data_IF_874238317647
#
_entry.id   IF_874238317647
#
_cell.length_a   1.000
_cell.length_b   1.000
_cell.length_c   1.000
_cell.angle_alpha   90.00
_cell.angle_beta   90.00
_cell.angle_gamma   90.00
#
_symmetry.space_group_name_H-M   'P 1'
#
loop_
_entity.id
_entity.type
_entity.pdbx_description
1 polymer ?
#
# COMPACT_ATOMS: atom_id res chain seq x y z
N UNK A 1 15.63 -25.42 -44.73
CA UNK A 1 15.47 -24.32 -45.71
C UNK A 1 15.46 -23.39 -44.35
N UNK A 2 16.27 -23.09 -43.74
CA UNK A 2 16.59 -22.05 -42.65
C UNK A 2 16.52 -20.84 -42.85
N UNK A 3 15.14 -20.13 -42.64
CA UNK A 3 16.15 -18.46 -43.21
C UNK A 3 15.96 -17.44 -41.85
N UNK A 4 17.15 -17.12 -41.44
CA UNK A 4 17.78 -15.58 -40.72
C UNK A 4 17.19 -14.59 -40.77
N UNK A 5 16.74 -14.21 -39.71
CA UNK A 5 15.96 -13.05 -39.26
C UNK A 5 16.87 -12.10 -38.87
N UNK A 6 16.79 -10.93 -40.04
CA UNK A 6 18.03 -9.60 -39.40
C UNK A 6 17.32 -8.69 -38.38
N UNK A 7 18.32 -8.42 -37.50
CA UNK A 7 17.90 -7.65 -36.39
C UNK A 7 18.53 -6.62 -37.24
N UNK A 8 17.58 -5.29 -37.03
CA UNK A 8 17.91 -4.03 -37.13
C UNK A 8 18.05 -3.01 -35.95
N UNK A 9 18.92 -2.79 -35.67
CA UNK A 9 19.70 -1.98 -34.80
C UNK A 9 19.22 -0.60 -34.95
N UNK A 10 18.20 0.12 -34.50
CA UNK A 10 18.14 1.66 -34.27
C UNK A 10 19.17 2.30 -34.04
N UNK A 11 20.18 3.30 -34.11
CA UNK A 11 20.59 4.14 -33.52
C UNK A 11 20.37 5.43 -33.39
N UNK A 12 20.04 5.77 -32.06
CA UNK A 12 19.26 6.99 -31.41
C UNK A 12 20.75 8.23 -31.49
N UNK A 13 21.13 9.05 -32.09
CA UNK A 13 21.94 10.38 -32.13
C UNK A 13 21.31 11.15 -31.24
N UNK A 14 22.07 11.31 -30.37
CA UNK A 14 22.56 12.63 -29.00
C UNK A 14 22.64 13.27 -29.77
N UNK A 15 21.84 14.71 -29.92
CA UNK A 15 22.34 16.15 -30.29
C UNK A 15 22.37 16.78 -28.99
N UNK A 16 23.93 17.55 -28.94
CA UNK A 16 23.94 18.25 -27.61
C UNK A 16 23.63 19.49 -27.65
N UNK A 17 22.81 20.46 -27.25
CA UNK A 17 22.94 21.90 -27.40
C UNK A 17 23.52 22.47 -26.69
N UNK A 18 24.30 23.42 -26.87
CA UNK A 18 25.40 24.44 -26.41
C UNK A 18 24.49 25.14 -25.90
N UNK A 19 25.16 25.83 -24.33
CA UNK A 19 25.20 26.84 -23.75
C UNK A 19 25.02 28.38 -24.53
N UNK A 20 24.27 29.39 -23.90
CA UNK A 20 24.18 30.82 -23.95
C UNK A 20 24.05 31.17 -22.62
N UNK A 21 25.21 31.42 -22.01
CA UNK A 21 25.59 31.68 -20.31
C UNK A 21 24.61 33.32 -20.42
N UNK A 22 23.78 33.93 -19.04
CA UNK A 22 23.57 34.85 -18.74
C UNK A 22 23.88 35.36 -17.59
N UNK A 23 24.96 36.16 -16.68
CA UNK A 23 25.56 36.36 -15.05
C UNK A 23 24.36 37.11 -14.40
N UNK A 24 24.46 36.51 -13.58
CA UNK A 24 24.34 37.25 -12.40
C UNK A 24 23.08 37.72 -11.93
N UNK A 25 21.94 37.43 -10.63
CA UNK A 25 22.14 38.14 -9.68
C UNK A 25 21.73 37.45 -8.20
N UNK A 26 22.87 38.04 -7.05
CA UNK A 26 22.72 37.42 -6.12
C UNK A 26 21.33 37.66 -5.19
N UNK A 27 21.17 36.70 -4.23
CA UNK A 27 20.20 37.11 -3.22
C UNK A 27 18.76 37.04 -2.57
N UNK A 28 18.60 35.58 -2.19
CA UNK A 28 17.59 35.37 -1.25
C UNK A 28 17.73 34.05 -0.82
N UNK A 29 18.81 33.82 0.14
CA UNK A 29 18.01 33.02 0.92
C UNK A 29 17.01 32.41 1.42
N UNK A 30 15.97 31.73 1.03
CA UNK A 30 14.83 31.01 1.10
C UNK A 30 14.79 30.16 2.32
N UNK A 31 14.55 30.84 3.82
CA UNK A 31 14.50 30.34 4.86
C UNK A 31 13.74 29.00 4.57
N UNK A 32 14.26 27.57 4.94
CA UNK A 32 13.46 26.52 4.98
C UNK A 32 12.61 26.93 6.31
N UNK A 33 10.93 26.58 6.13
CA UNK A 33 10.40 26.92 7.37
C UNK A 33 10.80 25.69 8.30
N UNK A 34 11.28 26.27 9.48
CA UNK A 34 11.64 25.18 10.89
C UNK A 34 10.38 24.75 11.02
N UNK A 35 10.19 23.59 10.34
CA UNK A 35 9.46 22.60 11.19
C UNK A 35 9.29 22.39 12.58
N UNK A 36 7.84 23.32 13.38
CA UNK A 36 7.38 24.06 14.12
C UNK A 36 7.40 22.74 15.30
N UNK A 37 8.55 22.92 16.18
CA UNK A 37 8.30 21.43 17.71
C UNK A 37 7.43 21.28 18.06
N UNK A 38 6.68 22.13 18.04
CA UNK A 38 4.84 21.42 18.54
C UNK A 38 4.45 20.32 17.97
N UNK A 39 4.61 19.61 16.46
CA UNK A 39 4.35 18.66 15.82
C UNK A 39 4.92 17.92 16.53
N UNK A 40 6.36 17.15 16.74
CA UNK A 40 7.03 16.35 16.82
C UNK A 40 6.64 15.90 18.28
N UNK A 41 5.71 16.84 19.35
CA UNK A 41 5.36 16.64 20.93
C UNK A 41 3.61 15.60 20.37
N UNK A 42 3.36 15.99 19.92
CA UNK A 42 1.30 14.91 19.75
C UNK A 42 2.09 13.85 19.30
N UNK A 43 3.20 13.76 18.52
CA UNK A 43 3.44 11.97 17.78
C UNK A 43 3.59 11.21 19.18
N UNK A 44 4.12 11.66 20.26
CA UNK A 44 4.83 10.70 21.17
C UNK A 44 3.27 10.23 22.43
N UNK A 45 2.50 10.38 22.35
CA UNK A 45 1.64 9.81 23.70
C UNK A 45 0.85 8.25 22.91
N UNK A 46 1.49 7.43 23.47
CA UNK A 46 1.47 6.06 23.56
C UNK A 46 1.10 5.02 22.81
N UNK A 47 2.09 4.79 21.35
CA UNK A 47 1.28 3.18 20.73
C UNK A 47 2.77 2.26 21.05
N UNK A 48 2.81 0.99 21.77
CA UNK A 48 4.09 0.51 21.54
C UNK A 48 4.54 0.75 20.50
N UNK A 49 5.95 1.33 20.38
CA UNK A 49 7.12 1.23 19.56
C UNK A 49 6.46 0.14 18.64
N UNK A 50 6.59 0.11 17.29
CA UNK A 50 6.60 -1.18 16.66
C UNK A 50 7.54 -1.75 16.66
N UNK A 51 7.73 -3.14 17.37
CA UNK A 51 8.88 -4.23 17.59
C UNK A 51 9.26 -4.27 15.62
N UNK A 52 10.74 -3.84 15.77
CA UNK A 52 11.17 -4.38 14.57
C UNK A 52 11.17 -5.97 14.55
N UNK A 53 10.05 -6.37 13.77
CA UNK A 53 9.83 -7.65 13.21
C UNK A 53 11.06 -8.12 13.08
N UNK A 54 12.00 -9.23 13.73
CA UNK A 54 12.77 -9.62 12.51
C UNK A 54 12.39 -10.94 11.31
N UNK A 55 12.82 -11.01 10.15
CA UNK A 55 12.29 -11.75 9.14
C UNK A 55 12.54 -12.84 9.87
N UNK A 56 12.71 -13.71 10.48
CA UNK A 56 12.29 -15.12 11.55
C UNK A 56 10.91 -15.13 12.19
N UNK A 57 10.58 -13.65 13.17
CA UNK A 57 9.56 -13.53 13.42
C UNK A 57 8.07 -13.40 12.54
N UNK A 58 8.74 -13.04 11.51
CA UNK A 58 7.85 -12.58 10.58
C UNK A 58 7.27 -14.06 9.78
N UNK A 59 8.12 -14.99 9.82
CA UNK A 59 7.99 -16.52 9.29
C UNK A 59 7.41 -17.37 9.85
N UNK A 60 7.69 -17.24 11.63
CA UNK A 60 6.84 -17.79 12.94
C UNK A 60 5.49 -16.77 12.86
N UNK A 61 4.93 -15.45 12.92
CA UNK A 61 3.60 -14.55 13.11
C UNK A 61 2.41 -15.88 12.40
N UNK A 62 1.81 -15.72 13.13
CA UNK A 62 0.17 -16.33 12.84
C UNK A 62 -0.39 -15.08 11.50
N UNK A 63 -1.41 -15.33 10.99
CA UNK A 63 -2.08 -14.16 9.94
C UNK A 63 -2.70 -13.41 10.61
N UNK A 64 -3.09 -13.42 11.79
CA UNK A 64 -4.00 -12.07 12.71
C UNK A 64 -2.93 -11.08 13.19
N UNK A 65 -1.35 -12.03 13.52
CA UNK A 65 -0.48 -11.23 13.96
C UNK A 65 -0.18 -9.78 12.60
N UNK A 66 -0.20 -10.39 11.58
CA UNK A 66 0.53 -9.84 10.49
C UNK A 66 -0.67 -9.07 10.12
N UNK A 67 -1.94 -8.88 10.24
CA UNK A 67 -3.01 -8.28 9.71
C UNK A 67 -3.15 -7.33 10.46
N UNK A 68 -2.96 -7.46 12.19
CA UNK A 68 -2.66 -6.41 12.45
C UNK A 68 -1.52 -5.30 12.56
N UNK A 69 -0.51 -5.65 12.54
CA UNK A 69 0.86 -4.79 11.66
C UNK A 69 0.53 -4.28 10.67
N UNK A 70 -0.22 -4.92 9.44
CA UNK A 70 -0.48 -4.10 8.48
C UNK A 70 -1.38 -2.70 8.56
N UNK A 71 -2.60 -3.31 9.72
CA UNK A 71 -3.02 -2.21 9.82
C UNK A 71 -2.38 -1.16 10.66
N UNK A 72 -1.41 -1.54 11.58
CA UNK A 72 -0.84 -0.08 12.00
C UNK A 72 0.06 0.33 10.99
N UNK A 73 0.74 -0.10 10.03
CA UNK A 73 1.64 0.48 8.91
C UNK A 73 0.44 1.15 7.78
N UNK A 74 -0.74 1.10 7.70
CA UNK A 74 -1.76 1.38 7.41
C UNK A 74 -1.99 2.75 7.72
N UNK A 75 -2.56 2.81 8.26
CA UNK A 75 -2.62 4.14 10.07
C UNK A 75 -1.40 4.85 10.21
N UNK A 76 -0.56 4.50 10.13
CA UNK A 76 0.67 5.36 10.36
C UNK A 76 1.14 6.07 9.03
N UNK A 77 0.87 5.18 7.53
CA UNK A 77 0.76 5.87 5.86
C UNK A 77 -0.68 7.26 6.11
N UNK A 78 -1.74 6.82 6.67
CA UNK A 78 -2.72 7.92 6.79
C UNK A 78 -2.68 9.06 7.79
N UNK A 79 -2.08 8.87 8.78
CA UNK A 79 -1.91 10.40 9.88
C UNK A 79 -0.66 11.10 9.22
N UNK A 80 0.58 10.31 8.45
CA UNK A 80 1.11 11.27 7.65
C UNK A 80 0.41 12.07 6.37
N UNK A 81 -0.19 11.35 6.21
CA UNK A 81 -1.08 12.40 5.10
C UNK A 81 -2.45 13.22 6.09
N UNK A 82 -2.14 13.20 6.90
CA UNK A 82 -3.40 14.39 8.21
C UNK A 82 -4.67 13.78 8.27
N UNK A 83 -4.88 12.14 7.57
CA UNK A 83 -6.12 11.46 7.52
C UNK A 83 -6.69 10.66 8.97
N UNK A 84 -7.50 10.64 9.16
CA UNK A 84 -8.39 9.80 10.41
C UNK A 84 -7.53 7.90 10.28
N UNK A 85 -7.01 7.72 10.97
CA UNK A 85 -6.85 6.47 11.48
C UNK A 85 -8.04 5.52 11.41
N UNK A 86 -8.09 4.65 10.91
CA UNK A 86 -9.04 3.72 11.43
C UNK A 86 -8.71 2.06 12.25
N UNK A 87 -9.81 2.40 13.25
CA UNK A 87 -9.76 1.44 14.60
C UNK A 87 -10.62 0.16 14.42
N UNK A 88 -11.51 0.18 13.82
CA UNK A 88 -12.40 -0.84 13.67
C UNK A 88 -12.37 -1.86 12.45
N UNK A 89 -12.30 -3.92 12.65
CA UNK A 89 -12.20 -4.03 12.18
C UNK A 89 -13.80 -3.89 11.71
N UNK A 90 -14.21 -4.68 10.47
CA UNK A 90 -15.35 -4.65 9.91
C UNK A 90 -15.97 -6.40 9.31
N UNK A 91 -16.62 -6.81 10.56
CA UNK A 91 -16.25 -8.30 10.64
C UNK A 91 -16.99 -9.08 9.50
N UNK A 92 -17.86 -8.23 8.83
CA UNK A 92 -18.83 -8.62 7.73
C UNK A 92 -17.36 -8.79 6.33
N UNK A 93 -16.77 -7.49 6.25
CA UNK A 93 -15.65 -7.06 5.04
C UNK A 93 -14.40 -7.96 5.61
N UNK A 94 -14.14 -8.21 6.33
CA UNK A 94 -13.16 -9.10 7.02
C UNK A 94 -13.25 -10.68 6.42
N UNK A 95 -14.43 -10.69 6.92
CA UNK A 95 -14.79 -12.23 6.36
C UNK A 95 -14.27 -12.40 4.73
N UNK A 96 -15.07 -11.71 4.14
CA UNK A 96 -15.10 -11.22 2.54
C UNK A 96 -13.24 -10.93 2.22
N UNK A 97 -12.79 -10.60 3.11
CA UNK A 97 -11.32 -10.47 2.55
C UNK A 97 -10.47 -11.69 3.00
N UNK A 98 -10.93 -12.85 3.90
CA UNK A 98 -9.94 -13.72 4.07
C UNK A 98 -10.65 -14.83 2.86
N UNK A 99 -12.02 -14.79 2.63
CA UNK A 99 -12.63 -16.06 1.58
C UNK A 99 -11.57 -15.63 0.16
N UNK A 100 -11.31 -14.24 0.11
CA UNK A 100 -10.90 -13.71 -1.56
C UNK A 100 -9.59 -14.52 -1.35
N UNK A 101 -8.85 -13.88 -0.29
CA UNK A 101 -7.51 -14.38 0.00
C UNK A 101 -7.29 -15.87 -0.55
N UNK A 102 -7.59 -16.31 0.42
CA UNK A 102 -8.10 -18.14 -0.05
C UNK A 102 -8.54 -18.48 -1.29
N UNK A 103 -9.28 -17.99 -1.71
CA UNK A 103 -9.57 -18.07 -3.13
C UNK A 103 -8.36 -17.63 -3.88
N UNK A 104 -7.83 -16.71 -4.25
CA UNK A 104 -6.61 -16.37 -4.69
C UNK A 104 -5.79 -17.61 -4.79
N UNK A 105 -5.47 -17.48 -3.36
CA UNK A 105 -4.12 -18.67 -2.86
C UNK A 105 -4.43 -19.72 -3.47
N UNK A 106 -6.23 -20.51 -3.13
CA UNK A 106 -6.22 -21.72 -4.23
C UNK A 106 -6.04 -21.85 -5.60
N UNK A 107 -6.31 -20.90 -6.40
CA UNK A 107 -6.88 -21.14 -7.77
C UNK A 107 -5.53 -20.25 -8.43
N UNK A 108 -4.80 -19.30 -7.85
CA UNK A 108 -3.46 -18.80 -8.65
C UNK A 108 -4.14 -17.12 -9.41
N UNK A 109 -5.63 -17.14 -9.34
CA UNK A 109 -6.39 -16.12 -10.12
C UNK A 109 -5.84 -14.34 -9.34
N UNK A 110 -4.72 -13.62 -9.80
CA UNK A 110 -4.53 -12.47 -9.01
C UNK A 110 -5.32 -11.69 -9.24
N UNK A 111 -6.94 -10.97 -9.25
CA UNK A 111 -8.00 -9.94 -9.64
C UNK A 111 -8.31 -9.18 -8.57
N UNK A 112 -8.80 -8.48 -8.44
CA UNK A 112 -9.83 -7.31 -7.47
C UNK A 112 -11.21 -8.49 -7.17
N UNK A 113 -12.05 -8.53 -6.03
CA UNK A 113 -13.42 -8.76 -5.79
C UNK A 113 -14.12 -7.80 -6.49
N UNK A 114 -15.26 -7.76 -6.83
CA UNK A 114 -16.53 -7.00 -6.74
C UNK A 114 -16.91 -6.16 -6.27
N UNK A 115 -16.56 -5.29 -6.10
CA UNK A 115 -16.71 -4.09 -4.49
C UNK A 115 -17.82 -3.60 -4.02
N UNK A 116 -18.99 -3.95 -5.06
CA UNK A 116 -20.22 -3.89 -5.39
C UNK A 116 -21.10 -4.95 -4.57
N UNK A 117 -20.30 -6.40 -4.44
CA UNK A 117 -20.64 -7.24 -3.72
C UNK A 117 -20.25 -6.98 -2.23
N UNK A 118 -19.09 -6.58 -2.30
CA UNK A 118 -18.86 -6.14 -0.46
C UNK A 118 -19.66 -4.61 -0.20
N UNK A 119 -20.21 -3.77 -0.96
CA UNK A 119 -21.46 -2.88 -0.69
C UNK A 119 -22.40 -3.49 -0.34
N UNK A 120 -23.34 -4.56 -0.77
CA UNK A 120 -24.15 -4.96 -0.89
C UNK A 120 -24.33 -6.24 0.14
N UNK A 121 -23.44 -6.71 0.34
CA UNK A 121 -23.23 -8.10 1.63
C UNK A 121 -23.00 -7.60 2.66
N UNK A 122 -22.13 -6.46 2.97
CA UNK A 122 -21.89 -5.81 4.68
C UNK A 122 -22.78 -4.60 4.69
N UNK A 123 -23.64 -4.31 3.53
CA UNK A 123 -24.21 -2.58 4.16
C UNK A 123 -23.62 -1.44 4.16
N UNK A 124 -22.09 -1.63 3.21
CA UNK A 124 -21.52 0.11 3.03
C UNK A 124 -22.07 1.08 1.77
N UNK A 125 -21.53 2.21 2.59
CA UNK A 125 -22.54 2.91 1.35
C UNK A 125 -20.87 2.93 0.54
N UNK A 126 -19.63 2.58 0.52
CA UNK A 126 -18.42 2.75 0.22
C UNK A 126 -17.97 1.65 0.21
N UNK A 127 -16.97 1.14 -0.28
CA UNK A 127 -15.79 0.11 -0.61
C UNK A 127 -15.04 0.53 -1.65
N UNK A 128 -13.43 -0.18 -0.86
CA UNK A 128 -12.67 -0.15 -2.38
C UNK A 128 -11.47 -1.24 -1.80
N UNK A 129 -11.01 -1.74 -2.75
CA UNK A 129 -9.70 -2.21 -2.37
C UNK A 129 -8.19 -2.61 -2.72
N UNK A 130 -7.51 -2.91 -1.79
CA UNK A 130 -5.97 -2.97 -2.53
C UNK A 130 -5.54 -4.87 -2.13
N UNK A 131 -4.81 -4.38 -3.14
CA UNK A 131 -4.56 -6.11 -3.38
C UNK A 131 -2.87 -6.30 -3.57
N UNK A 132 -2.02 -6.73 -2.90
CA UNK A 132 -0.28 -7.71 -3.25
C UNK A 132 -0.72 -8.76 -3.23
N UNK A 133 0.56 -9.63 -4.12
CA UNK A 133 1.04 -10.74 -4.59
C UNK A 133 2.45 -10.57 -4.41
N UNK A 134 3.42 -11.28 -3.36
CA UNK A 134 4.83 -11.35 -3.93
C UNK A 134 5.21 -12.49 -2.63
N UNK A 135 6.53 -12.68 -2.38
CA UNK A 135 7.83 -13.56 -1.81
C UNK A 135 8.39 -12.54 -0.76
N UNK A 136 8.02 -13.18 0.12
CA UNK A 136 8.19 -12.56 1.39
C UNK A 136 7.93 -10.99 1.82
N UNK A 137 7.00 -10.67 1.60
CA UNK A 137 5.89 -9.35 1.82
C UNK A 137 5.93 -9.24 3.29
N UNK A 138 6.66 -8.07 3.38
CA UNK A 138 6.46 -7.67 4.77
C UNK A 138 5.29 -6.53 5.13
N UNK A 139 4.03 -6.08 5.91
CA UNK A 139 3.68 -5.44 6.04
C UNK A 139 3.62 -3.97 5.72
N UNK A 140 5.01 -3.77 5.96
CA UNK A 140 5.55 -2.39 5.39
C UNK A 140 5.85 -2.53 3.83
N UNK A 141 6.26 -3.55 3.16
CA UNK A 141 6.60 -3.57 1.64
C UNK A 141 5.33 -3.68 1.16
N UNK A 142 4.20 -4.14 1.45
CA UNK A 142 2.82 -4.26 0.99
C UNK A 142 2.25 -2.45 1.20
N UNK A 143 2.58 -1.85 1.92
CA UNK A 143 1.92 -0.51 1.94
C UNK A 143 2.35 0.39 1.23
N UNK A 144 4.08 0.34 1.46
CA UNK A 144 4.75 1.23 0.26
C UNK A 144 4.48 0.75 -1.09
N UNK A 145 4.82 -0.51 -1.77
CA UNK A 145 3.81 -1.10 -3.19
C UNK A 145 2.48 -0.28 -3.23
N UNK A 146 1.51 -0.37 -2.01
CA UNK A 146 0.23 0.24 -2.15
C UNK A 146 0.41 2.01 -2.63
N UNK A 147 1.13 2.98 -1.86
CA UNK A 147 1.33 3.73 -2.25
C UNK A 147 2.02 4.72 -3.65
N UNK A 148 2.99 3.44 -3.95
CA UNK A 148 3.43 3.54 -5.42
C UNK A 148 2.60 3.28 -6.17
N UNK A 149 1.19 2.77 -5.98
CA UNK A 149 0.31 2.43 -7.04
C UNK A 149 -0.88 3.55 -7.18
N UNK A 150 -0.67 4.33 -8.09
CA UNK A 150 -1.88 5.35 -8.19
C UNK A 150 -3.14 5.17 -7.62
N UNK A 151 -3.46 4.24 -8.23
CA UNK A 151 -4.81 3.68 -7.70
C UNK A 151 -5.02 2.86 -6.08
N UNK A 152 -4.54 2.21 -5.65
CA UNK A 152 -4.17 1.72 -4.59
C UNK A 152 -3.99 2.82 -3.45
N UNK A 153 -3.20 3.51 -3.76
CA UNK A 153 -3.03 5.05 -3.04
C UNK A 153 -4.59 5.94 -2.75
N UNK A 154 -5.05 6.07 -3.52
CA UNK A 154 -6.07 6.81 -3.67
C UNK A 154 -7.17 5.90 -2.86
N UNK A 155 -7.26 4.11 -3.02
CA UNK A 155 -8.10 3.93 -1.94
C UNK A 155 -6.99 4.11 -0.74
N UNK A 156 -6.21 3.76 -0.11
CA UNK A 156 -5.80 4.16 0.85
C UNK A 156 -5.57 4.98 1.81
N UNK A 157 -5.79 6.11 0.76
CA UNK A 157 -5.67 7.24 1.45
C UNK A 157 -7.03 7.76 1.39
N UNK A 158 -8.08 7.03 0.97
CA UNK A 158 -9.26 7.99 1.24
C UNK A 158 -10.03 8.17 2.02
N UNK A 159 -10.16 9.38 2.51
CA UNK A 159 -11.08 9.78 3.46
C UNK A 159 -12.65 9.20 3.82
N UNK A 160 -12.87 8.71 2.83
CA UNK A 160 -14.15 7.98 3.15
C UNK A 160 -14.03 6.87 4.09
N UNK A 161 -12.87 6.30 3.83
CA UNK A 161 -12.51 4.93 5.03
C UNK A 161 -12.88 4.90 6.63
N UNK A 162 -13.60 4.14 7.29
CA UNK A 162 -13.72 4.00 8.19
C UNK A 162 -13.57 3.02 8.86
N UNK A 163 -13.58 1.80 8.37
CA UNK A 163 -13.34 0.83 9.17
C UNK A 163 -12.80 -0.42 8.22
N UNK A 164 -12.40 -1.66 8.48
CA UNK A 164 -11.34 -2.10 6.98
C UNK A 164 -11.92 -3.66 7.86
N UNK A 165 -11.38 -4.68 6.37
CA UNK A 165 -11.50 -6.39 6.27
C UNK A 165 -10.19 -6.11 5.73
N UNK A 166 -9.33 -6.99 6.60
CA UNK A 166 -8.15 -7.57 5.96
C UNK A 166 -7.83 -9.23 5.99
N UNK A 167 -7.15 -9.44 5.15
CA UNK A 167 -6.25 -11.04 5.03
C UNK A 167 -4.90 -11.19 4.43
N UNK A 168 -4.15 -11.67 5.18
CA UNK A 168 -3.02 -11.86 4.97
C UNK A 168 -2.47 -13.83 4.87
N UNK A 169 -2.54 -14.29 3.73
CA UNK A 169 -2.66 -15.48 3.52
C UNK A 169 -0.93 -15.87 2.31
N UNK A 170 -1.14 -16.89 2.47
CA UNK A 170 -0.10 -17.69 1.27
C UNK A 170 -0.59 -19.10 0.28
N UNK A 171 0.36 -18.70 -1.07
CA UNK A 171 -0.02 -19.52 -2.01
C UNK A 171 0.56 -21.01 -1.64
N UNK A 172 0.23 -21.91 -3.07
CA UNK A 172 1.12 -23.19 -2.87
C UNK A 172 2.63 -22.59 -3.19
N UNK A 173 3.08 -21.68 -3.44
CA UNK A 173 4.43 -21.22 -4.00
C UNK A 173 5.12 -20.93 -2.64
N UNK A 174 4.53 -20.28 -1.50
CA UNK A 174 4.83 -19.19 -0.48
C UNK A 174 4.63 -18.16 -0.75
N UNK A 175 4.51 -17.48 -1.53
CA UNK A 175 3.59 -16.22 -1.96
C UNK A 175 3.21 -15.84 -0.83
N UNK A 176 3.12 -14.66 -0.19
CA UNK A 176 2.05 -13.88 0.68
C UNK A 176 0.95 -13.31 -0.18
N UNK A 177 -0.11 -13.29 0.00
CA UNK A 177 -1.15 -12.42 -0.84
C UNK A 177 -2.08 -11.72 0.27
N UNK A 178 -1.79 -10.23 0.27
CA UNK A 178 -3.04 -9.40 1.25
C UNK A 178 -3.64 -8.78 0.68
N UNK A 179 -5.05 -8.94 1.37
CA UNK A 179 -6.17 -8.27 0.79
C UNK A 179 -6.56 -7.70 1.70
N UNK A 180 -7.17 -6.00 1.46
CA UNK A 180 -7.35 -4.98 2.09
C UNK A 180 -8.54 -4.30 1.86
N UNK A 181 -9.93 -4.52 2.45
CA UNK A 181 -10.97 -4.03 1.66
C UNK A 181 -11.32 -2.76 3.01
N UNK A 182 -11.10 -1.46 2.48
CA UNK A 182 -11.59 -0.34 3.15
C UNK A 182 -13.08 0.18 2.66
N UNK A 183 -13.61 0.14 3.91
CA UNK A 183 -15.21 0.36 4.06
C UNK A 183 -15.62 1.70 4.58
N UNK A 184 -16.90 2.78 3.97
CA UNK A 184 -17.77 3.19 5.50
C UNK A 184 -19.08 2.81 5.14
N UNK A 185 -19.91 2.42 6.25
CA UNK A 185 -21.21 1.94 6.67
C UNK A 185 -22.00 3.30 5.98
N UNK A 186 -23.68 2.29 5.35
CA UNK A 186 -24.04 3.21 5.13
C UNK A 186 -24.87 3.93 6.17
#
# INVERSE_FOLDING_TARGET
MQHPRLITRLAIAVTAAVLCGVPGTAGAHADSPKLDSRVAKVASKTWPVPRTVSAKDLEEASSNDLEDALMVQINEARAAHGLRKIWSFDGCTDQLAEQWGERIARTGRFEHRDQGEVIRRCDNAWAGETLVRGTGLRPTDMVELWLDSPGHREILLSPRARRAGVAITRDAQGRTIGVVNLVKHS
#
